data_IF_325254189409
#
_entry.id   IF_325254189409
#
_cell.length_a   1.000
_cell.length_b   1.000
_cell.length_c   1.000
_cell.angle_alpha   90.00
_cell.angle_beta   90.00
_cell.angle_gamma   90.00
#
_symmetry.space_group_name_H-M   'P 1'
#
loop_
_entity.id
_entity.type
_entity.pdbx_description
1 polymer ?
#
# COMPACT_ATOMS: atom_id res chain seq x y z
N UNK A 1 18.28 -23.09 3.10
CA UNK A 1 17.78 -22.30 2.02
C UNK A 1 18.56 -21.16 1.06
N UNK A 2 18.60 -21.40 -0.15
CA UNK A 2 19.61 -20.58 -1.13
C UNK A 2 19.27 -19.36 -0.95
N UNK A 3 19.89 -18.25 -1.58
CA UNK A 3 19.93 -16.89 -1.25
C UNK A 3 18.46 -16.12 -2.33
N UNK A 4 18.86 -16.93 -3.75
CA UNK A 4 17.95 -16.69 -4.69
C UNK A 4 16.23 -17.69 -4.10
N UNK A 5 16.32 -18.31 -3.34
CA UNK A 5 15.02 -18.97 -2.74
C UNK A 5 14.56 -17.76 -1.67
N UNK A 6 15.21 -17.20 -0.61
CA UNK A 6 15.29 -16.07 0.15
C UNK A 6 14.25 -14.45 -0.72
N UNK A 7 15.24 -14.32 -2.23
CA UNK A 7 14.96 -13.12 -2.73
C UNK A 7 13.59 -13.71 -3.56
N UNK A 8 13.05 -14.55 -3.56
CA UNK A 8 12.13 -15.19 -4.39
C UNK A 8 10.64 -15.03 -3.61
N UNK A 9 11.03 -15.89 -2.27
CA UNK A 9 9.87 -15.79 -1.08
C UNK A 9 9.46 -14.38 -0.87
N UNK A 10 10.45 -13.47 -0.62
CA UNK A 10 10.59 -12.00 -0.20
C UNK A 10 9.40 -11.15 -1.07
N UNK A 11 9.89 -11.00 -2.67
CA UNK A 11 9.19 -10.36 -3.53
C UNK A 11 8.11 -11.35 -3.59
N UNK A 12 7.44 -12.54 -3.22
CA UNK A 12 6.19 -12.83 -3.26
C UNK A 12 5.40 -12.29 -2.43
N UNK A 13 6.12 -12.30 -1.44
CA UNK A 13 5.47 -11.60 0.16
C UNK A 13 5.10 -10.26 -0.25
N UNK A 14 5.36 -9.53 -1.09
CA UNK A 14 5.72 -8.18 -1.22
C UNK A 14 4.48 -7.99 -2.56
N UNK A 15 4.49 -8.73 -3.36
CA UNK A 15 3.42 -8.48 -4.53
C UNK A 15 2.43 -9.45 -3.98
N UNK A 16 2.03 -9.77 -2.73
CA UNK A 16 0.89 -10.48 -2.16
C UNK A 16 0.47 -9.27 -1.08
N UNK A 17 1.24 -8.81 -0.79
CA UNK A 17 0.99 -7.12 0.24
C UNK A 17 0.60 -6.09 -0.52
N UNK A 18 0.81 -5.69 -1.75
CA UNK A 18 0.66 -4.69 -2.87
C UNK A 18 -0.57 -5.34 -3.39
N UNK A 19 -0.79 -6.30 -3.78
CA UNK A 19 -2.63 -6.60 -3.92
C UNK A 19 -3.16 -7.20 -2.80
N UNK A 20 -3.16 -7.14 -2.11
CA UNK A 20 -4.26 -7.40 -0.82
C UNK A 20 -4.67 -5.82 -0.32
N UNK A 21 -3.28 -5.20 -0.46
CA UNK A 21 -3.50 -3.70 -0.42
C UNK A 21 -4.39 -2.91 -1.11
N UNK A 22 -4.25 -3.56 -2.08
CA UNK A 22 -4.83 -2.92 -3.17
C UNK A 22 -6.49 -3.01 -3.28
N UNK A 23 -6.42 -4.54 -3.19
CA UNK A 23 -7.75 -5.11 -3.06
C UNK A 23 -9.09 -4.23 -1.72
N UNK A 24 -8.16 -4.03 -1.01
CA UNK A 24 -9.09 -3.50 -0.09
C UNK A 24 -9.63 -1.97 -0.26
N UNK A 25 -8.89 -1.50 -1.10
CA UNK A 25 -9.55 -0.07 -1.36
C UNK A 25 -11.08 0.09 -2.28
N UNK A 26 -11.29 -1.38 -2.77
CA UNK A 26 -12.42 -1.62 -3.38
C UNK A 26 -13.75 -1.63 -2.47
N UNK A 27 -13.98 -2.36 -1.36
CA UNK A 27 -14.95 -2.98 -0.63
C UNK A 27 -14.88 -1.59 0.45
N UNK A 28 -13.89 -0.25 0.60
CA UNK A 28 -14.13 0.42 1.48
C UNK A 28 -15.11 0.67 2.19
N UNK A 29 -16.56 1.16 1.88
CA UNK A 29 -17.48 1.15 2.35
C UNK A 29 -17.87 0.22 3.21
N UNK A 30 -18.09 -1.24 2.93
CA UNK A 30 -18.02 -2.69 3.05
C UNK A 30 -17.26 -2.46 4.54
N UNK A 31 -16.02 -2.23 4.35
CA UNK A 31 -14.44 -2.40 5.53
C UNK A 31 -14.76 -1.94 6.67
N UNK A 32 -15.43 -0.38 6.22
CA UNK A 32 -15.86 1.07 7.10
C UNK A 32 -16.66 0.78 7.93
N UNK A 33 -17.92 0.24 7.65
CA UNK A 33 -19.33 -0.43 8.24
C UNK A 33 -18.92 -1.22 8.99
N UNK A 34 -17.88 -2.16 8.95
CA UNK A 34 -17.44 -3.43 10.08
C UNK A 34 -16.96 -3.20 11.14
N UNK A 35 -15.97 -2.31 10.82
CA UNK A 35 -15.10 -1.19 11.24
C UNK A 35 -16.09 -0.66 12.42
N UNK A 36 -16.98 0.08 12.43
CA UNK A 36 -17.88 1.06 13.07
C UNK A 36 -18.80 0.31 13.90
N UNK A 37 -18.51 -1.09 14.27
CA UNK A 37 -19.10 -1.61 15.12
C UNK A 37 -18.53 -1.86 16.09
N UNK A 38 -17.17 -1.70 15.98
CA UNK A 38 -16.05 -1.90 17.05
C UNK A 38 -15.32 0.23 17.30
N UNK A 39 -16.43 0.62 16.54
CA UNK A 39 -15.61 2.50 17.01
C UNK A 39 -15.44 2.57 18.75
N UNK A 40 -16.35 2.26 19.60
CA UNK A 40 -15.87 2.28 21.25
C UNK A 40 -14.74 2.16 21.84
N UNK A 41 -14.03 0.64 21.04
CA UNK A 41 -12.61 0.42 20.97
C UNK A 41 -11.75 1.51 20.95
N UNK A 42 -11.82 2.49 19.63
CA UNK A 42 -10.63 3.32 18.64
C UNK A 42 -10.72 4.23 20.13
N UNK A 43 -9.67 5.49 20.24
CA UNK A 43 -9.86 6.79 20.46
C UNK A 43 -10.81 7.39 20.08
N UNK A 44 -11.23 8.33 20.97
CA UNK A 44 -12.45 9.27 20.29
C UNK A 44 -12.33 9.96 19.10
N UNK A 45 -11.37 10.64 18.69
CA UNK A 45 -11.18 11.45 17.51
C UNK A 45 -11.11 10.65 16.71
N UNK A 46 -9.79 8.84 16.28
CA UNK A 46 -10.22 8.21 15.27
C UNK A 46 -11.25 7.46 15.17
N UNK A 47 -11.97 7.19 16.37
CA UNK A 47 -13.36 6.80 15.92
C UNK A 47 -14.19 7.61 15.47
N UNK A 48 -14.41 8.98 15.53
CA UNK A 48 -15.40 9.85 14.79
C UNK A 48 -14.75 10.11 13.68
N UNK A 49 -13.79 10.29 13.42
CA UNK A 49 -13.21 10.48 11.91
C UNK A 49 -13.63 9.21 10.96
N UNK A 50 -13.38 8.04 11.33
CA UNK A 50 -13.98 6.48 11.08
C UNK A 50 -15.42 6.84 10.54
N UNK A 51 -16.13 7.00 11.29
CA UNK A 51 -17.50 7.53 11.47
C UNK A 51 -17.92 8.58 10.19
N UNK A 52 -17.32 9.72 10.10
CA UNK A 52 -17.17 10.91 9.58
C UNK A 52 -17.01 10.20 7.75
N UNK A 53 -15.94 9.04 8.04
CA UNK A 53 -15.75 8.43 6.22
C UNK A 53 -16.24 7.50 6.19
N UNK A 54 -17.10 6.51 6.77
CA UNK A 54 -17.94 5.43 6.80
C UNK A 54 -18.97 6.76 5.74
N UNK A 55 -20.12 7.65 6.83
CA UNK A 55 -21.31 8.16 6.32
C UNK A 55 -21.00 9.12 5.36
N UNK A 56 -20.00 9.88 4.99
CA UNK A 56 -19.48 10.45 3.46
C UNK A 56 -19.20 9.24 2.45
N UNK A 57 -18.65 7.98 2.62
CA UNK A 57 -18.62 6.93 1.14
C UNK A 57 -20.09 6.68 1.41
N UNK A 58 -21.13 6.16 2.26
CA UNK A 58 -22.60 5.42 2.26
C UNK A 58 -22.92 6.61 1.48
N UNK A 59 -23.02 7.75 1.89
CA UNK A 59 -23.91 8.73 0.97
C UNK A 59 -23.59 8.65 -0.58
N UNK A 60 -22.44 8.90 -0.35
CA UNK A 60 -21.81 9.04 -2.05
C UNK A 60 -22.09 8.18 -3.12
N UNK A 61 -22.14 6.79 -2.27
CA UNK A 61 -22.41 5.33 -3.19
C UNK A 61 -23.62 5.46 -3.02
N UNK A 62 -24.73 5.82 -2.44
CA UNK A 62 -26.10 6.25 -2.93
C UNK A 62 -26.60 6.80 -3.75
N UNK A 63 -26.09 8.06 -4.11
CA UNK A 63 -26.31 8.49 -4.81
C UNK A 63 -25.62 8.88 -6.15
N UNK A 64 -24.27 8.14 -6.12
CA UNK A 64 -23.62 8.51 -7.33
C UNK A 64 -22.50 7.18 -7.25
N UNK A 65 -23.14 6.22 -7.52
CA UNK A 65 -22.21 4.64 -6.96
C UNK A 65 -21.23 4.70 -8.66
N UNK A 66 -21.24 5.22 -9.28
CA UNK A 66 -19.80 5.27 -10.51
C UNK A 66 -18.77 5.96 -10.16
N UNK A 67 -18.37 6.77 -8.68
CA UNK A 67 -17.63 7.30 -8.38
C UNK A 67 -16.62 6.11 -7.64
N UNK A 68 -17.05 5.15 -7.13
CA UNK A 68 -16.35 4.40 -6.51
C UNK A 68 -15.60 3.61 -7.87
N UNK A 69 -15.82 3.32 -9.25
CA UNK A 69 -14.80 3.19 -10.16
C UNK A 69 -13.50 3.70 -10.13
N UNK A 70 -13.25 5.14 -9.63
CA UNK A 70 -12.11 6.13 -8.81
C UNK A 70 -10.95 4.31 -7.80
N UNK A 71 -11.97 4.31 -6.57
CA UNK A 71 -11.08 3.08 -6.45
C UNK A 71 -10.82 1.57 -7.09
N UNK A 72 -11.74 1.40 -7.64
CA UNK A 72 -11.13 0.36 -8.69
C UNK A 72 -9.88 0.39 -9.51
N UNK A 73 -9.81 1.94 -10.11
CA UNK A 73 -8.88 1.93 -10.31
C UNK A 73 -7.63 2.18 -10.08
N UNK A 74 -7.50 3.32 -8.61
CA UNK A 74 -6.48 2.77 -7.39
C UNK A 74 -5.96 1.81 -7.28
N UNK A 75 -6.83 0.46 -6.95
CA UNK A 75 -6.54 -0.93 -6.79
C UNK A 75 -6.31 -1.49 -8.32
N UNK A 76 -6.47 -1.56 -8.86
CA UNK A 76 -5.48 -1.91 -10.32
C UNK A 76 -4.16 -1.48 -10.77
N UNK A 77 -4.06 -0.39 -10.30
CA UNK A 77 -2.21 0.55 -10.10
C UNK A 77 -1.60 -0.23 -9.30
N UNK A 78 -2.28 -0.52 -8.14
CA UNK A 78 -1.76 -1.53 -7.08
C UNK A 78 -0.88 -3.24 -7.28
N UNK A 79 -2.26 -4.08 -8.56
CA UNK A 79 -1.95 -5.30 -8.97
C UNK A 79 -0.62 -4.75 -10.10
N UNK A 80 -0.70 -3.89 -10.78
CA UNK A 80 0.51 -3.13 -12.02
C UNK A 80 1.78 -3.30 -11.61
N UNK A 81 1.55 -2.85 -10.47
CA UNK A 81 3.33 -2.37 -9.53
C UNK A 81 3.04 -3.55 -9.03
N UNK A 82 2.22 -4.68 -8.58
CA UNK A 82 2.92 -5.90 -8.05
C UNK A 82 3.01 -6.89 -9.66
N UNK A 83 2.63 -6.44 -10.46
CA UNK A 83 2.75 -7.77 -11.89
C UNK A 83 4.21 -7.47 -12.00
N UNK A 84 4.96 -6.08 -12.04
CA UNK A 84 6.17 -5.41 -12.66
C UNK A 84 7.08 -6.34 -11.90
N UNK A 85 6.85 -6.82 -10.51
CA UNK A 85 7.90 -7.32 -10.00
C UNK A 85 8.18 -9.10 -10.13
N UNK A 86 7.27 -9.41 -11.15
CA UNK A 86 7.69 -11.03 -11.94
C UNK A 86 8.82 -10.54 -12.58
N UNK A 87 9.45 -9.74 -12.90
CA UNK A 87 10.17 -9.55 -13.48
C UNK A 87 11.51 -9.70 -12.45
N UNK A 88 11.58 -9.45 -11.19
CA UNK A 88 12.57 -9.44 -10.16
C UNK A 88 12.70 -10.67 -9.66
N UNK A 89 11.11 -11.68 -9.51
CA UNK A 89 11.10 -13.06 -8.99
C UNK A 89 12.15 -13.86 -9.78
N UNK A 90 11.47 -13.43 -11.68
CA UNK A 90 12.41 -14.35 -12.32
C UNK A 90 13.81 -14.17 -12.35
N UNK A 91 14.61 -13.11 -12.93
CA UNK A 91 16.06 -12.49 -12.71
C UNK A 91 16.24 -11.47 -11.55
N UNK A 92 16.75 -11.41 -10.57
CA UNK A 92 16.31 -10.26 -9.90
C UNK A 92 17.43 -9.66 -9.85
N UNK A 93 18.40 -10.20 -10.18
CA UNK A 93 20.30 -8.84 -10.43
C UNK A 93 20.07 -8.45 -11.69
N UNK A 94 19.30 -8.65 -13.07
CA UNK A 94 19.20 -8.15 -14.03
C UNK A 94 17.70 -6.90 -13.67
N UNK A 95 16.74 -7.24 -13.02
CA UNK A 95 15.61 -6.57 -12.89
C UNK A 95 15.78 -5.41 -11.24
N UNK A 96 17.27 -5.57 -10.91
CA UNK A 96 17.23 -4.39 -9.61
C UNK A 96 16.23 -3.07 -9.60
N UNK A 97 16.70 -2.29 -10.76
CA UNK A 97 15.73 -1.61 -10.59
C UNK A 97 14.28 -1.60 -10.29
N UNK A 98 13.68 -2.25 -10.67
CA UNK A 98 12.29 -2.42 -9.77
C UNK A 98 12.61 -2.22 -8.09
N UNK A 99 13.31 -2.84 -7.80
CA UNK A 99 13.77 -2.49 -5.81
C UNK A 99 13.85 -1.21 -5.90
N UNK A 100 14.49 -0.62 -6.70
CA UNK A 100 15.06 1.00 -6.65
C UNK A 100 13.60 1.72 -6.59
N UNK A 101 13.30 2.05 -7.93
CA UNK A 101 11.88 2.29 -8.06
C UNK A 101 10.83 2.58 -6.88
N UNK A 102 11.03 1.02 -6.37
CA UNK A 102 10.02 0.60 -5.37
C UNK A 102 10.20 1.64 -4.10
N UNK A 103 11.42 1.60 -3.90
CA UNK A 103 11.97 2.66 -2.57
C UNK A 103 11.81 3.39 -2.93
N UNK A 104 12.24 4.13 -4.04
CA UNK A 104 11.65 5.60 -4.17
C UNK A 104 10.37 5.66 -4.28
N UNK A 105 9.10 5.13 -4.56
CA UNK A 105 8.33 5.35 -4.37
C UNK A 105 7.43 5.43 -3.14
N UNK A 106 7.82 4.29 -2.07
CA UNK A 106 7.62 4.49 -0.62
C UNK A 106 8.16 5.44 0.05
N UNK A 107 9.04 6.30 -0.46
CA UNK A 107 10.04 7.17 0.11
C UNK A 107 8.71 8.87 -0.53
N UNK A 108 8.48 8.70 -1.35
CA UNK A 108 7.52 9.84 -2.10
C UNK A 108 5.96 9.57 -1.66
N UNK A 109 5.58 8.52 -0.95
CA UNK A 109 4.36 8.71 0.02
C UNK A 109 4.09 9.49 0.93
N UNK A 110 5.28 9.75 1.35
CA UNK A 110 5.71 10.89 2.55
C UNK A 110 5.00 12.59 2.16
N UNK A 111 5.92 12.88 1.34
CA UNK A 111 5.90 14.20 0.52
C UNK A 111 4.09 13.96 -0.08
N UNK A 112 3.87 12.95 -0.58
CA UNK A 112 2.14 12.98 -1.14
C UNK A 112 1.24 13.41 0.01
N UNK A 113 1.28 12.57 0.68
CA UNK A 113 0.63 12.46 1.93
C UNK A 113 0.26 13.79 2.36
N UNK A 114 1.55 14.56 3.06
CA UNK A 114 1.57 15.88 3.96
C UNK A 114 0.68 17.05 2.72
N UNK A 115 1.43 16.56 1.33
CA UNK A 115 0.99 17.95 0.73
C UNK A 115 -0.74 17.54 0.14
N UNK A 116 -1.12 16.54 -0.64
CA UNK A 116 -2.29 16.45 -0.40
C UNK A 116 -3.22 16.26 0.71
N UNK A 117 -2.57 15.57 1.73
CA UNK A 117 -3.40 15.37 2.77
C UNK A 117 -3.85 16.92 3.36
N UNK A 118 -3.15 17.85 3.54
CA UNK A 118 -3.64 18.98 3.83
C UNK A 118 -4.30 20.00 2.64
N UNK A 119 -4.16 19.52 1.78
CA UNK A 119 -5.02 20.73 0.91
C UNK A 119 -6.30 19.28 1.06
N UNK A 120 -6.68 18.48 1.00
CA UNK A 120 -8.26 17.79 1.48
C UNK A 120 -8.47 17.90 3.00
N UNK A 121 -7.52 18.62 3.50
CA UNK A 121 -8.14 19.04 5.10
C UNK A 121 -8.08 17.44 6.22
N UNK A 122 -7.13 15.92 6.19
CA UNK A 122 -7.21 15.10 6.39
C UNK A 122 -6.32 15.63 7.46
N UNK A 123 -6.95 14.61 8.75
CA UNK A 123 -6.22 14.50 9.94
C UNK A 123 -5.22 14.31 9.75
N UNK A 124 -3.87 14.31 10.74
CA UNK A 124 -2.71 14.49 10.82
C UNK A 124 -2.18 13.07 11.23
N UNK A 125 -3.01 12.70 11.99
CA UNK A 125 -2.76 10.97 12.15
C UNK A 125 -3.22 9.86 11.32
N UNK A 126 -4.41 10.43 10.62
CA UNK A 126 -4.66 9.96 9.25
C UNK A 126 -3.30 9.58 8.35
N UNK A 127 -2.91 11.44 7.87
CA UNK A 127 -1.94 11.40 7.66
C UNK A 127 -0.67 10.14 7.58
N UNK A 128 -0.78 10.32 8.79
CA UNK A 128 0.64 9.31 9.25
C UNK A 128 0.35 8.10 9.50
N UNK A 129 -0.88 7.58 9.42
CA UNK A 129 -1.10 5.77 9.26
C UNK A 129 -0.92 5.88 7.83
N UNK A 130 -1.14 7.00 6.39
CA UNK A 130 -1.07 7.04 5.19
C UNK A 130 1.02 6.50 5.17
N UNK A 131 1.33 7.75 5.74
CA UNK A 131 3.16 7.51 5.66
C UNK A 131 3.53 5.64 6.15
N UNK A 132 2.86 5.27 7.01
CA UNK A 132 3.63 3.64 7.48
C UNK A 132 3.54 2.86 6.42
N UNK A 133 2.64 2.86 5.31
CA UNK A 133 2.65 2.15 3.72
C UNK A 133 4.06 2.21 3.37
N UNK A 134 4.84 3.23 3.17
CA UNK A 134 5.96 3.71 2.73
C UNK A 134 6.70 2.92 3.94
N UNK A 135 6.93 3.38 5.15
CA UNK A 135 7.86 2.74 6.21
C UNK A 135 7.83 1.34 5.96
N UNK A 136 7.02 1.12 6.21
CA UNK A 136 6.96 -0.61 6.28
C UNK A 136 7.20 -1.37 5.23
N UNK A 137 6.62 -0.96 4.03
CA UNK A 137 7.31 -0.89 2.37
C UNK A 137 9.15 -0.59 2.50
N UNK A 138 9.67 0.06 2.90
CA UNK A 138 10.96 -0.14 2.65
C UNK A 138 11.71 -0.86 3.50
N UNK A 139 11.40 -1.35 4.51
CA UNK A 139 12.05 -2.65 5.12
C UNK A 139 12.10 -3.65 4.11
N UNK A 140 10.92 -4.49 3.66
CA UNK A 140 11.66 -5.80 3.06
C UNK A 140 12.47 -5.28 1.54
N UNK A 141 12.07 -4.35 1.22
CA UNK A 141 12.43 -3.32 -0.29
C UNK A 141 14.35 -3.63 -0.47
N UNK A 142 14.80 -2.95 0.90
CA UNK A 142 16.23 -2.63 1.66
C UNK A 142 16.65 -3.83 1.71
N UNK A 143 16.21 -4.62 2.18
CA UNK A 143 16.83 -6.24 2.37
C UNK A 143 16.70 -6.78 1.05
N UNK A 144 15.77 -7.06 0.06
CA UNK A 144 15.90 -7.91 -0.96
C UNK A 144 16.87 -7.12 -1.51
N UNK A 145 17.25 -6.04 -1.91
CA UNK A 145 18.40 -4.75 -2.46
C UNK A 145 19.47 -5.48 -2.01
N UNK A 146 19.67 -5.49 -0.48
CA UNK A 146 20.94 -6.30 -0.02
C UNK A 146 21.06 -7.60 -0.38
N UNK A 147 20.36 -8.39 -0.57
CA UNK A 147 20.14 -9.65 -1.05
C UNK A 147 20.97 -10.19 -2.51
N UNK A 148 19.95 -9.15 -2.95
CA UNK A 148 20.28 -9.22 -4.47
C UNK A 148 21.59 -8.51 -5.25
N UNK A 149 22.27 -7.52 -4.31
CA UNK A 149 23.68 -7.11 -4.25
C UNK A 149 24.51 -8.42 -4.10
N UNK A 150 24.20 -9.06 -2.66
CA UNK A 150 25.09 -10.33 -2.62
C UNK A 150 25.01 -11.76 -3.61
N UNK A 151 24.00 -11.64 -4.28
CA UNK A 151 23.49 -12.71 -5.27
C UNK A 151 24.61 -12.31 -6.29
N UNK A 152 24.54 -10.95 -6.97
CA UNK A 152 25.63 -10.52 -7.61
C UNK A 152 26.66 -10.62 -7.85
N UNK A 153 27.55 -10.21 -6.98
CA UNK A 153 28.75 -11.08 -5.93
C UNK A 153 29.39 -12.25 -6.23
N UNK A 154 28.78 -13.07 -6.12
CA UNK A 154 28.62 -14.43 -5.92
C UNK A 154 28.33 -15.09 -7.53
N UNK A 155 28.02 -14.58 -8.51
CA UNK A 155 27.56 -15.33 -9.57
C UNK A 155 28.29 -14.79 -10.98
#
# INVERSE_FOLDING_TARGET
MKLISKIRLLVLFFMAALVISGLTAMPAETELRWLMQYKEIFPERLGNWLQLCYSALADTNAKYPFLAYGYDWLAFAHFVIAISFIGVYRNPVRNIWIIDWQIITCILVVPLAFIAGSVRQIPIFHILIDCCFGIFGLIPLIICKKWINKLAATS
#
